data_IF_264367155917
#
_entry.id   IF_264367155917
#
_cell.length_a   1.000
_cell.length_b   1.000
_cell.length_c   1.000
_cell.angle_alpha   90.00
_cell.angle_beta   90.00
_cell.angle_gamma   90.00
#
_symmetry.space_group_name_H-M   'P 1'
#
loop_
_entity.id
_entity.type
_entity.pdbx_description
1 polymer ?
#
# COMPACT_ATOMS: atom_id res chain seq x y z
N UNK A 1 1.37 -6.93 -13.55
CA UNK A 1 2.16 -5.96 -12.64
C UNK A 1 1.60 -4.69 -12.64
N UNK A 2 1.77 -4.05 -11.65
CA UNK A 2 0.99 -2.47 -11.44
C UNK A 2 1.86 -2.01 -10.65
N UNK A 3 2.31 -0.70 -10.28
CA UNK A 3 2.22 -0.25 -9.68
C UNK A 3 1.16 0.83 -9.06
N UNK A 4 0.37 0.60 -8.02
CA UNK A 4 -0.58 0.87 -7.10
C UNK A 4 -1.75 0.40 -8.05
N UNK A 5 -2.78 0.78 -7.57
CA UNK A 5 -3.92 0.70 -7.63
C UNK A 5 -5.37 0.74 -6.35
N UNK A 6 -6.44 0.73 -6.76
CA UNK A 6 -7.46 0.75 -5.71
C UNK A 6 -7.01 0.64 -4.10
N UNK A 7 -6.45 -0.01 -3.37
CA UNK A 7 -5.70 -0.08 -2.23
C UNK A 7 -5.22 1.20 -1.91
N UNK A 8 -4.40 2.12 -2.83
CA UNK A 8 -3.83 3.50 -2.62
C UNK A 8 -5.41 4.57 -2.79
N UNK A 9 -6.32 4.28 -3.62
CA UNK A 9 -7.59 5.05 -3.39
C UNK A 9 -7.84 4.88 -1.78
N UNK A 10 -8.33 4.06 -1.49
CA UNK A 10 -8.53 3.62 0.05
C UNK A 10 -7.75 3.85 1.16
N UNK A 11 -6.13 4.19 0.62
CA UNK A 11 -5.26 4.57 1.79
C UNK A 11 -5.35 6.36 1.90
N UNK A 12 -5.00 6.56 0.81
CA UNK A 12 -4.81 8.09 0.64
C UNK A 12 -6.18 8.96 0.75
N UNK A 13 -7.52 8.54 0.20
CA UNK A 13 -8.46 9.17 0.39
C UNK A 13 -9.13 8.39 1.15
N UNK A 14 -9.56 8.03 1.71
CA UNK A 14 -9.72 7.25 2.99
C UNK A 14 -9.12 7.92 4.31
N UNK A 15 -8.01 7.08 4.46
CA UNK A 15 -7.24 7.48 5.41
C UNK A 15 -6.47 8.87 5.80
N UNK A 16 -6.24 9.35 4.39
CA UNK A 16 -5.24 10.77 4.32
C UNK A 16 -6.06 11.79 4.21
N UNK A 17 -7.12 11.73 3.66
CA UNK A 17 -8.21 12.65 3.77
C UNK A 17 -9.13 12.50 3.83
N UNK A 18 -9.27 11.48 4.71
CA UNK A 18 -11.02 11.54 5.80
C UNK A 18 -11.92 10.65 4.93
N UNK A 19 -11.77 10.75 3.87
CA UNK A 19 -13.17 10.69 2.90
C UNK A 19 -13.72 8.81 3.62
N UNK A 20 -14.83 8.99 3.52
CA UNK A 20 -15.73 7.71 4.42
C UNK A 20 -15.55 6.83 3.73
N UNK A 21 -15.57 5.87 4.58
CA UNK A 21 -14.94 4.27 3.77
C UNK A 21 -16.17 3.54 2.96
N UNK A 22 -17.69 3.82 3.43
CA UNK A 22 -18.67 3.28 2.60
C UNK A 22 -18.50 3.77 1.12
N UNK A 23 -18.60 5.12 1.01
CA UNK A 23 -18.26 5.78 0.45
C UNK A 23 -17.20 5.30 -0.94
N UNK A 24 -16.21 5.02 -0.29
CA UNK A 24 -14.97 4.77 -1.04
C UNK A 24 -15.12 3.50 -1.64
N UNK A 25 -15.93 2.33 -0.76
CA UNK A 25 -16.53 0.95 -1.07
C UNK A 25 -17.32 1.01 -2.62
N UNK A 26 -18.32 1.86 -2.44
CA UNK A 26 -19.58 1.71 -3.12
C UNK A 26 -18.80 2.76 -4.61
N UNK A 27 -17.39 3.21 -4.57
CA UNK A 27 -17.07 3.86 -5.58
C UNK A 27 -16.51 2.74 -6.50
N UNK A 28 -15.45 2.09 -5.49
CA UNK A 28 -14.87 1.14 -6.07
C UNK A 28 -15.88 -0.15 -6.86
N UNK A 29 -16.88 -0.94 -6.22
CA UNK A 29 -17.91 -1.52 -6.70
C UNK A 29 -18.86 -1.19 -7.67
N UNK A 30 -19.07 0.23 -7.46
CA UNK A 30 -19.41 0.38 -9.16
C UNK A 30 -18.04 0.65 -10.58
N UNK A 31 -17.14 1.30 -10.25
CA UNK A 31 -16.36 1.34 -11.14
C UNK A 31 -15.50 -0.07 -11.77
N UNK A 32 -14.92 -1.07 -10.52
CA UNK A 32 -14.23 -2.37 -10.65
C UNK A 32 -14.99 -3.28 -10.55
N UNK A 33 -16.40 -3.30 -10.07
CA UNK A 33 -17.21 -4.44 -9.42
C UNK A 33 -16.55 -5.72 -8.50
N UNK A 34 -16.18 -6.80 -9.04
CA UNK A 34 -15.91 -8.05 -8.11
C UNK A 34 -14.53 -8.10 -8.70
N UNK A 35 -14.13 -7.00 -9.37
CA UNK A 35 -12.09 -7.29 -9.91
C UNK A 35 -11.46 -6.62 -8.59
N UNK A 36 -10.64 -7.51 -8.33
CA UNK A 36 -9.33 -7.30 -7.32
C UNK A 36 -7.87 -8.05 -7.70
N UNK A 37 -6.77 -7.53 -7.54
CA UNK A 37 -5.80 -8.33 -7.78
C UNK A 37 -5.63 -9.36 -7.04
N UNK A 38 -4.66 -10.33 -7.23
CA UNK A 38 -4.77 -11.66 -7.16
C UNK A 38 -3.82 -11.44 -5.46
N UNK A 39 -2.87 -11.15 -5.69
CA UNK A 39 -1.93 -10.30 -5.02
C UNK A 39 -1.36 -9.00 -5.00
N UNK A 40 -1.37 -8.33 -3.63
CA UNK A 40 -0.84 -7.02 -3.57
C UNK A 40 0.42 -7.31 -2.74
N UNK A 41 1.50 -6.57 -3.11
CA UNK A 41 2.15 -6.51 -1.75
C UNK A 41 2.24 -5.16 -1.63
N UNK A 42 2.54 -4.80 0.04
CA UNK A 42 1.77 -3.47 0.75
C UNK A 42 3.60 -3.41 1.32
N UNK A 43 4.06 -2.54 0.69
CA UNK A 43 5.89 -2.05 1.49
C UNK A 43 5.40 -1.06 2.67
N UNK A 44 5.30 -1.72 3.56
CA UNK A 44 5.21 -0.87 5.14
C UNK A 44 6.50 -0.07 5.19
N UNK A 45 6.43 1.13 5.15
CA UNK A 45 7.62 2.26 5.41
C UNK A 45 7.00 3.13 6.38
N UNK A 46 7.38 3.66 7.77
CA UNK A 46 6.89 4.89 8.30
C UNK A 46 7.06 6.08 7.70
N UNK A 47 6.87 7.02 7.62
CA UNK A 47 6.39 8.17 6.81
C UNK A 47 7.70 9.10 7.35
N UNK A 48 8.42 8.93 8.00
CA UNK A 48 10.00 9.71 7.97
C UNK A 48 11.04 8.75 7.15
N UNK A 49 10.83 7.90 7.03
CA UNK A 49 12.11 6.82 5.92
C UNK A 49 11.24 7.15 4.98
N UNK A 50 10.15 7.28 4.69
CA UNK A 50 9.70 7.32 3.22
C UNK A 50 9.79 8.67 2.93
N UNK A 51 9.56 9.55 3.12
CA UNK A 51 10.18 11.32 3.06
C UNK A 51 11.12 11.45 2.59
N UNK A 52 12.22 10.98 3.81
CA UNK A 52 13.41 10.98 3.61
C UNK A 52 13.59 10.38 2.50
N UNK A 53 13.15 9.33 1.71
CA UNK A 53 13.85 8.48 0.49
C UNK A 53 13.17 9.15 -0.66
N UNK A 54 12.06 10.07 -0.42
CA UNK A 54 11.41 10.67 -1.51
C UNK A 54 12.23 11.72 -1.59
N UNK A 55 12.70 13.15 -0.81
CA UNK A 55 13.87 14.29 -0.95
C UNK A 55 14.92 13.87 -1.43
N UNK A 56 15.35 12.38 -1.71
CA UNK A 56 16.26 12.09 -2.18
C UNK A 56 16.68 11.97 -3.62
N UNK A 57 15.07 11.67 -3.84
CA UNK A 57 15.45 11.60 -5.48
C UNK A 57 14.61 12.41 -6.40
N UNK A 58 14.33 13.79 -5.42
CA UNK A 58 14.18 14.58 -6.52
C UNK A 58 13.27 15.96 -5.74
N UNK A 59 12.75 16.49 -6.58
CA UNK A 59 11.12 17.53 -5.67
C UNK A 59 9.94 16.97 -5.88
N UNK A 60 9.64 16.73 -4.59
CA UNK A 60 8.52 16.33 -3.93
C UNK A 60 7.11 16.86 -4.84
N UNK A 61 6.18 15.73 -5.04
CA UNK A 61 5.30 16.12 -5.64
C UNK A 61 3.87 16.66 -4.71
N UNK A 62 3.11 17.13 -5.25
CA UNK A 62 1.54 17.48 -4.31
C UNK A 62 1.36 16.85 -3.00
N UNK A 63 1.50 15.33 -2.84
CA UNK A 63 0.53 14.74 -2.42
C UNK A 63 1.92 14.36 -1.06
N UNK A 64 3.19 14.45 -1.54
CA UNK A 64 4.22 14.25 -0.92
C UNK A 64 4.92 15.46 0.10
N UNK A 65 3.90 16.47 -0.56
CA UNK A 65 3.85 17.74 -0.05
C UNK A 65 2.95 18.14 1.54
N UNK A 66 2.02 16.83 1.55
CA UNK A 66 1.06 16.55 2.63
C UNK A 66 1.68 16.77 4.14
N UNK A 67 0.55 16.54 5.10
CA UNK A 67 1.37 16.50 6.23
C UNK A 67 1.61 15.17 6.90
N UNK A 68 3.07 15.76 7.86
CA UNK A 68 3.10 14.15 8.51
C UNK A 68 2.08 13.52 8.92
N UNK A 69 0.92 13.95 9.47
CA UNK A 69 -0.22 13.27 10.06
C UNK A 69 -1.06 12.42 8.82
N UNK A 70 -1.07 13.35 7.73
CA UNK A 70 -1.86 12.70 6.61
C UNK A 70 -0.95 11.23 6.20
N UNK A 71 0.18 11.44 6.06
CA UNK A 71 0.79 10.37 6.23
C UNK A 71 0.76 9.02 7.20
N UNK A 72 0.62 9.71 8.01
CA UNK A 72 0.02 8.42 9.59
C UNK A 72 -1.08 7.86 9.14
N UNK A 73 -1.98 8.43 8.96
CA UNK A 73 -3.45 8.49 8.59
C UNK A 73 -3.28 7.54 7.43
N UNK A 74 -2.80 7.27 6.20
CA UNK A 74 -2.52 6.80 5.25
C UNK A 74 -2.17 5.63 5.15
N UNK A 75 -0.76 5.91 6.00
CA UNK A 75 0.29 4.27 6.41
C UNK A 75 -0.95 3.49 7.42
N UNK A 76 -1.71 3.94 8.64
CA UNK A 76 -2.34 2.83 9.45
C UNK A 76 -3.48 2.39 8.52
N UNK A 77 -4.13 3.39 7.67
CA UNK A 77 -5.33 2.91 6.52
C UNK A 77 -4.46 1.70 5.80
N UNK A 78 -3.91 1.81 5.06
CA UNK A 78 -2.86 0.49 4.27
C UNK A 78 -2.76 -0.24 5.39
N UNK A 79 -1.96 -0.59 6.80
CA UNK A 79 -1.97 -1.89 7.67
C UNK A 79 -3.78 -2.45 8.18
N UNK A 80 -4.51 -1.14 8.41
CA UNK A 80 -5.87 -1.66 8.44
C UNK A 80 -6.42 -2.88 7.13
N UNK A 81 -5.94 -2.51 6.03
CA UNK A 81 -6.80 -2.94 5.01
C UNK A 81 -6.13 -4.15 4.69
N UNK A 82 -4.77 -4.21 4.94
CA UNK A 82 -4.01 -5.06 5.36
C UNK A 82 -4.17 -6.26 5.99
N UNK A 83 -4.34 -6.25 6.38
CA UNK A 83 -4.34 -7.34 7.95
C UNK A 83 -6.00 -7.97 7.92
N UNK A 84 -6.66 -7.28 6.72
CA UNK A 84 -8.07 -7.73 6.49
C UNK A 84 -8.23 -8.40 5.59
N UNK A 85 -7.44 -8.56 4.64
CA UNK A 85 -7.32 -8.85 3.33
C UNK A 85 -6.24 -9.63 3.10
N UNK A 86 -6.50 -11.35 2.81
CA UNK A 86 -4.69 -12.49 2.98
C UNK A 86 -3.97 -12.28 1.35
N UNK A 87 -5.13 -11.79 0.74
CA UNK A 87 -4.41 -11.10 -0.79
C UNK A 87 -3.37 -10.10 -0.42
N UNK A 88 -3.13 -9.30 0.34
CA UNK A 88 -2.67 -8.16 0.78
C UNK A 88 -1.54 -8.62 1.53
N UNK A 89 -0.01 -8.99 1.12
CA UNK A 89 1.04 -9.54 1.72
C UNK A 89 1.75 -8.39 2.19
N UNK A 90 2.08 -7.43 3.75
CA UNK A 90 2.36 -6.50 3.92
C UNK A 90 4.37 -7.10 3.86
N UNK A 91 5.06 -6.22 3.65
CA UNK A 91 6.59 -6.42 4.06
C UNK A 91 7.05 -5.29 4.27
N UNK A 92 8.08 -5.35 5.03
CA UNK A 92 8.58 -3.96 5.98
C UNK A 92 9.57 -3.49 5.19
N UNK A 93 9.10 -2.60 4.80
CA UNK A 93 10.60 -1.57 3.87
C UNK A 93 11.25 -1.19 4.88
N UNK A 94 10.96 -0.96 5.81
CA UNK A 94 12.26 -0.21 6.97
C UNK A 94 13.30 -0.53 6.58
N UNK A 95 13.78 -2.04 6.68
CA UNK A 95 14.71 -2.50 6.43
C UNK A 95 15.78 -2.33 5.28
N UNK A 96 17.19 -2.38 5.17
CA UNK A 96 17.81 -2.21 3.95
C UNK A 96 17.21 -3.11 2.82
N UNK A 97 17.58 -2.31 1.73
CA UNK A 97 17.17 -2.86 0.66
C UNK A 97 17.26 -4.24 -0.09
N UNK A 98 18.62 -4.98 0.24
CA UNK A 98 18.57 -6.29 0.33
C UNK A 98 17.85 -7.14 0.93
N UNK A 99 17.58 -6.87 2.31
CA UNK A 99 16.42 -7.57 3.07
C UNK A 99 14.87 -7.52 2.10
N UNK A 100 14.72 -6.58 2.31
CA UNK A 100 13.20 -5.85 1.61
C UNK A 100 13.09 -7.06 0.30
N UNK A 101 14.47 -6.74 -0.46
CA UNK A 101 14.30 -7.60 -1.99
C UNK A 101 14.05 -9.53 -1.44
N UNK A 102 14.79 -9.94 -0.68
CA UNK A 102 14.34 -10.93 -0.28
C UNK A 102 13.55 -11.41 0.76
N UNK A 103 12.61 -10.44 1.13
CA UNK A 103 11.57 -10.52 1.80
C UNK A 103 10.26 -10.64 0.25
N UNK A 104 9.89 -9.74 -0.04
CA UNK A 104 9.67 -9.67 -1.27
C UNK A 104 9.65 -10.86 -2.25
N UNK A 105 10.59 -11.66 -2.57
CA UNK A 105 11.37 -12.76 -3.30
C UNK A 105 10.48 -14.02 -2.71
N UNK A 106 10.56 -14.12 -1.21
CA UNK A 106 9.95 -14.94 -0.34
C UNK A 106 9.02 -14.94 -0.27
N UNK A 107 7.63 -13.89 -0.58
CA UNK A 107 6.58 -13.62 -0.60
C UNK A 107 5.34 -14.33 -1.85
N UNK A 108 6.45 -13.77 -2.96
CA UNK A 108 6.16 -14.35 -4.34
C UNK A 108 6.21 -15.43 -4.29
N UNK A 109 7.47 -16.27 -4.47
CA UNK A 109 7.52 -17.75 -4.89
C UNK A 109 6.92 -18.75 -3.43
N UNK A 110 6.16 -17.92 -2.31
CA UNK A 110 5.48 -18.41 -1.83
C UNK A 110 4.09 -18.87 -2.16
N UNK A 111 3.20 -17.55 -2.74
CA UNK A 111 2.46 -17.89 -3.28
C UNK A 111 1.82 -18.26 -4.52
N UNK A 112 2.98 -17.54 -5.40
CA UNK A 112 2.74 -18.97 -6.28
C UNK A 112 2.99 -20.70 -6.16
N UNK A 113 3.70 -20.91 -5.09
CA UNK A 113 3.39 -22.58 -4.79
C UNK A 113 1.98 -22.65 -3.92
N UNK A 114 1.67 -21.69 -3.51
CA UNK A 114 -0.06 -22.05 -3.05
C UNK A 114 -1.07 -22.12 -3.52
N UNK A 115 -0.90 -21.25 -5.47
CA UNK A 115 -1.69 -21.64 -6.84
C UNK A 115 -1.22 -22.91 -7.36
N UNK A 116 -0.72 -23.64 -6.92
CA UNK A 116 0.08 -24.69 -7.85
C UNK A 116 -0.49 -26.27 -6.86
N UNK A 117 -0.67 -25.90 -5.78
CA UNK A 117 -1.41 -27.09 -5.14
C UNK A 117 -3.32 -27.21 -4.69
#
# INVERSE_FOLDING_TARGET
IGDRHDLSTQAYQGGGRGIDQTMLATLRDAVLGDFRPDLTLYLDVTPEVGLKRARARGDLDRIEQESFDFFNRTRARYLELAAQDSRIRTIDATQPLDAVMRDIRATVTKWVQEQAA
#
